data_IF_006248267191
#
_entry.id   IF_006248267191
#
_cell.length_a   1.000
_cell.length_b   1.000
_cell.length_c   1.000
_cell.angle_alpha   90.00
_cell.angle_beta   90.00
_cell.angle_gamma   90.00
#
_symmetry.space_group_name_H-M   'P 1'
#
loop_
_entity.id
_entity.type
_entity.pdbx_description
1 polymer ?
#
# COMPACT_ATOMS: atom_id res chain seq x y z
N UNK A 1 59.42 -41.97 1.72
CA UNK A 1 57.63 -41.62 1.44
C UNK A 1 57.26 -40.71 2.55
N UNK A 2 57.30 -39.47 2.54
CA UNK A 2 57.37 -38.45 3.50
C UNK A 2 55.87 -37.57 2.90
N UNK A 3 54.96 -38.12 4.48
CA UNK A 3 53.81 -37.48 4.81
C UNK A 3 53.54 -36.33 5.19
N UNK A 4 53.70 -35.17 4.32
CA UNK A 4 53.21 -33.53 5.21
C UNK A 4 51.85 -33.68 5.42
N UNK A 5 52.03 -34.10 6.87
CA UNK A 5 50.59 -34.07 8.01
C UNK A 5 50.72 -32.45 8.39
N UNK A 6 49.81 -31.97 7.32
CA UNK A 6 49.84 -30.59 8.28
C UNK A 6 49.04 -30.55 9.18
N UNK A 7 49.78 -29.38 10.22
CA UNK A 7 49.16 -29.67 11.67
C UNK A 7 47.59 -29.23 11.73
N UNK A 8 47.19 -29.76 13.43
CA UNK A 8 45.72 -29.62 13.05
C UNK A 8 45.17 -27.91 13.16
N UNK A 9 46.26 -27.05 13.63
CA UNK A 9 46.22 -25.64 13.79
C UNK A 9 45.78 -25.25 12.68
N UNK A 10 46.87 -25.44 11.60
CA UNK A 10 46.51 -24.98 10.04
C UNK A 10 45.05 -24.92 9.79
N UNK A 11 44.36 -25.99 9.83
CA UNK A 11 43.04 -26.45 9.04
C UNK A 11 42.13 -25.65 9.52
N UNK A 12 42.31 -25.49 11.26
CA UNK A 12 41.55 -24.53 11.71
C UNK A 12 41.36 -22.85 11.28
N UNK A 13 42.37 -22.68 11.04
CA UNK A 13 42.63 -20.84 10.80
C UNK A 13 42.33 -20.81 8.88
N UNK A 14 42.62 -21.71 8.00
CA UNK A 14 41.96 -21.55 7.06
C UNK A 14 40.25 -21.95 6.81
N UNK A 15 39.68 -22.64 7.56
CA UNK A 15 38.31 -22.87 7.95
C UNK A 15 37.85 -21.55 9.12
N UNK A 16 38.01 -21.05 9.06
CA UNK A 16 38.03 -19.73 9.77
C UNK A 16 37.92 -18.51 9.09
N UNK A 17 39.07 -18.36 8.32
CA UNK A 17 38.85 -17.50 7.15
C UNK A 17 37.75 -17.83 5.89
N UNK A 18 37.70 -19.00 5.60
CA UNK A 18 37.17 -19.08 4.57
C UNK A 18 35.77 -18.71 5.23
N UNK A 19 35.10 -19.37 6.34
CA UNK A 19 33.93 -18.52 6.94
C UNK A 19 33.85 -17.48 7.00
N UNK A 20 34.72 -16.65 7.27
CA UNK A 20 34.60 -14.92 7.75
C UNK A 20 34.52 -14.11 6.22
N UNK A 21 35.21 -15.02 5.11
CA UNK A 21 35.93 -14.56 3.76
C UNK A 21 33.70 -14.88 3.02
N UNK A 22 33.43 -15.83 3.79
CA UNK A 22 31.76 -16.47 3.02
C UNK A 22 30.57 -15.45 3.23
N UNK A 23 31.17 -14.88 4.80
CA UNK A 23 30.11 -14.24 5.79
C UNK A 23 30.33 -12.78 5.25
N UNK A 24 31.45 -12.32 4.76
CA UNK A 24 31.32 -10.96 3.97
C UNK A 24 31.04 -10.88 2.78
N UNK A 25 31.01 -11.64 2.13
CA UNK A 25 30.54 -12.30 -0.04
C UNK A 25 29.21 -11.72 0.77
N UNK A 26 28.35 -12.34 1.56
CA UNK A 26 26.73 -12.79 1.92
C UNK A 26 26.87 -11.21 2.37
N UNK A 27 27.61 -10.67 3.29
CA UNK A 27 27.07 -9.11 3.65
C UNK A 27 26.54 -8.39 2.30
N UNK A 28 27.94 -8.40 1.84
CA UNK A 28 28.13 -7.61 0.62
C UNK A 28 27.09 -7.76 -0.50
N UNK A 29 26.72 -9.07 -0.62
CA UNK A 29 25.87 -9.41 -1.79
C UNK A 29 24.12 -8.82 -0.96
N UNK A 30 23.90 -8.74 0.11
CA UNK A 30 22.65 -8.52 0.77
C UNK A 30 22.54 -7.07 0.45
N UNK A 31 23.81 -6.30 0.85
CA UNK A 31 23.76 -4.40 0.53
C UNK A 31 23.57 -4.54 -0.84
N UNK A 32 24.09 -5.06 -1.95
CA UNK A 32 24.02 -4.69 -3.12
C UNK A 32 22.13 -4.78 -3.41
N UNK A 33 21.99 -5.96 -3.36
CA UNK A 33 20.38 -6.12 -3.52
C UNK A 33 19.71 -5.48 -2.60
N UNK A 34 19.98 -5.04 -1.85
CA UNK A 34 18.92 -3.56 -1.27
C UNK A 34 19.45 -2.60 -1.78
N UNK A 35 20.18 -1.84 -2.33
CA UNK A 35 20.98 -0.72 -3.27
C UNK A 35 19.47 -0.81 -4.62
N UNK A 36 19.85 -2.30 -5.17
CA UNK A 36 19.29 -2.54 -6.45
C UNK A 36 17.79 -2.45 -5.88
N UNK A 37 17.27 -2.89 -5.28
CA UNK A 37 15.49 -3.16 -5.09
C UNK A 37 14.73 -1.81 -5.09
N UNK A 38 15.92 -0.98 -3.81
CA UNK A 38 15.51 -0.06 -2.92
C UNK A 38 15.27 1.12 -5.03
N UNK A 39 16.37 1.09 -5.58
CA UNK A 39 16.34 2.18 -7.37
C UNK A 39 15.21 1.14 -8.52
N UNK A 40 14.91 -0.43 -8.15
CA UNK A 40 13.82 -0.72 -8.94
C UNK A 40 12.68 -0.39 -8.50
N UNK A 41 11.80 -0.15 -6.99
CA UNK A 41 10.83 0.30 -6.18
C UNK A 41 11.22 1.79 -6.77
N UNK A 42 12.21 2.40 -6.75
CA UNK A 42 11.66 4.22 -7.02
C UNK A 42 11.68 4.70 -8.51
N UNK A 43 11.85 3.54 -9.70
CA UNK A 43 11.99 3.56 -10.51
C UNK A 43 10.47 3.25 -11.39
N UNK A 44 9.55 1.84 -10.73
CA UNK A 44 8.44 1.70 -10.90
C UNK A 44 7.24 2.52 -10.58
N UNK A 45 7.67 2.97 -9.70
CA UNK A 45 6.38 3.64 -8.50
C UNK A 45 5.88 2.92 -7.73
N UNK A 46 5.67 1.25 -8.14
CA UNK A 46 5.13 0.30 -7.48
C UNK A 46 4.98 0.06 -5.96
N UNK A 47 5.91 0.95 -5.05
CA UNK A 47 5.82 0.96 -3.51
C UNK A 47 5.25 2.73 -3.31
N UNK A 48 3.72 2.44 -2.97
CA UNK A 48 3.47 3.26 -2.34
C UNK A 48 3.82 3.60 -1.15
N UNK A 49 4.52 4.21 -0.82
CA UNK A 49 5.32 4.30 0.90
C UNK A 49 5.49 5.80 1.12
N UNK A 50 5.47 6.10 2.50
CA UNK A 50 5.24 7.31 3.24
C UNK A 50 6.10 8.52 2.19
N UNK A 51 6.83 8.10 1.73
CA UNK A 51 7.73 9.24 0.98
C UNK A 51 7.27 9.60 -0.29
N UNK A 52 6.25 8.83 -1.33
CA UNK A 52 5.59 9.12 -2.33
C UNK A 52 4.56 10.02 -1.78
N UNK A 53 4.12 9.82 -0.50
CA UNK A 53 2.54 10.26 -0.29
C UNK A 53 3.49 11.67 0.27
N UNK A 54 4.29 12.21 0.95
CA UNK A 54 4.67 13.15 1.05
C UNK A 54 5.17 14.27 -0.25
N UNK A 55 5.81 13.26 -1.32
CA UNK A 55 6.09 14.11 -2.63
C UNK A 55 4.99 14.39 -3.75
N UNK A 56 3.85 13.82 -3.43
CA UNK A 56 2.46 13.53 -4.51
C UNK A 56 1.47 13.86 -4.29
N UNK A 57 1.27 13.67 -2.80
CA UNK A 57 -0.13 14.30 -2.18
C UNK A 57 -0.09 15.76 -1.74
N UNK A 58 -0.78 16.30 -1.95
CA UNK A 58 -1.39 17.81 -1.75
C UNK A 58 -2.94 17.43 -0.99
N UNK A 59 -2.98 17.57 -0.26
CA UNK A 59 -4.29 17.66 0.70
C UNK A 59 -4.99 19.56 1.03
N UNK A 60 -6.24 19.49 0.44
CA UNK A 60 -7.07 20.63 0.62
C UNK A 60 -7.28 20.96 2.53
N UNK A 61 -7.94 21.82 2.72
CA UNK A 61 -7.86 22.45 4.00
C UNK A 61 -8.73 21.74 5.05
N UNK A 62 -9.72 20.76 4.23
CA UNK A 62 -10.40 19.79 4.77
C UNK A 62 -9.74 18.36 5.04
N UNK A 63 -8.77 17.75 4.11
CA UNK A 63 -7.88 16.81 4.41
C UNK A 63 -8.41 15.83 3.46
N UNK A 64 -8.43 16.26 2.05
CA UNK A 64 -8.75 15.66 1.15
C UNK A 64 -7.95 15.66 -0.02
N UNK A 65 -7.51 14.85 -0.80
CA UNK A 65 -6.74 14.81 -2.21
C UNK A 65 -7.72 15.35 -3.63
N UNK A 66 -7.99 16.69 -3.03
CA UNK A 66 -8.84 17.00 -3.61
C UNK A 66 -9.10 18.98 -3.87
N UNK A 67 -9.53 19.78 -5.11
CA UNK A 67 -9.65 20.80 -4.93
C UNK A 67 -10.81 21.11 -3.68
N UNK A 68 -10.41 23.10 -3.50
CA UNK A 68 -10.90 23.05 -2.47
C UNK A 68 -12.29 23.96 -2.83
N UNK A 69 -13.58 22.88 -2.57
CA UNK A 69 -14.84 23.14 -3.14
C UNK A 69 -15.22 24.06 -1.98
N UNK A 70 -16.54 25.07 -1.90
CA UNK A 70 -17.34 25.79 -0.97
C UNK A 70 -18.43 24.54 -0.86
N UNK A 71 -18.60 25.70 0.78
CA UNK A 71 -19.92 24.78 1.11
C UNK A 71 -21.17 25.17 0.16
N UNK A 72 -20.88 26.81 -0.16
CA UNK A 72 -21.84 27.33 -0.86
C UNK A 72 -21.93 26.76 -2.37
N UNK A 73 -23.37 26.35 -2.71
CA UNK A 73 -23.00 25.44 -3.99
C UNK A 73 -23.24 26.59 -4.98
N UNK A 74 -22.52 27.32 -6.04
CA UNK A 74 -22.65 28.45 -7.29
C UNK A 74 -24.07 27.56 -7.97
N UNK A 75 -24.82 28.86 -8.35
CA UNK A 75 -25.59 28.55 -9.16
C UNK A 75 -25.30 27.58 -10.22
N UNK A 76 -26.25 27.10 -11.19
CA UNK A 76 -26.15 25.99 -12.01
C UNK A 76 -25.28 25.14 -12.13
N UNK A 77 -25.27 24.47 -10.63
CA UNK A 77 -23.68 23.64 -10.53
C UNK A 77 -24.60 22.39 -9.91
N UNK A 78 -23.82 21.12 -10.72
CA UNK A 78 -24.12 19.77 -10.15
C UNK A 78 -23.36 19.34 -9.83
N UNK A 79 -23.16 18.71 -7.96
CA UNK A 79 -22.51 18.14 -7.12
C UNK A 79 -22.48 17.10 -7.23
N UNK A 80 -21.56 16.11 -7.61
CA UNK A 80 -21.18 14.59 -7.60
C UNK A 80 -20.60 14.44 -6.16
N UNK A 81 -20.96 13.94 -4.72
CA UNK A 81 -20.18 13.39 -4.28
C UNK A 81 -19.59 12.50 -4.43
N UNK A 82 -18.34 11.93 -4.47
CA UNK A 82 -17.65 10.63 -4.55
C UNK A 82 -16.71 10.43 -3.43
N UNK A 83 -17.49 9.27 -2.35
CA UNK A 83 -16.66 8.44 -0.99
C UNK A 83 -15.93 7.38 -1.81
N UNK A 84 -14.72 7.22 -0.72
CA UNK A 84 -14.00 6.20 -1.34
C UNK A 84 -12.83 5.80 -0.82
N UNK A 85 -11.81 4.46 -0.63
CA UNK A 85 -10.50 4.66 -0.05
C UNK A 85 -9.60 4.91 -0.84
N UNK A 86 -8.88 4.33 -1.15
CA UNK A 86 -7.04 4.40 -1.69
C UNK A 86 -7.55 4.60 -3.16
N UNK A 87 -8.46 3.82 -4.12
CA UNK A 87 -8.73 3.77 -5.34
C UNK A 87 -9.15 5.40 -5.76
N UNK A 88 -9.99 5.33 -4.93
CA UNK A 88 -10.86 6.84 -5.24
C UNK A 88 -10.06 7.98 -4.93
N UNK A 89 -9.36 7.95 -4.16
CA UNK A 89 -8.10 9.11 -3.57
C UNK A 89 -7.17 8.92 -4.74
N UNK A 90 -7.27 8.29 -5.50
CA UNK A 90 -6.26 7.86 -6.03
C UNK A 90 -4.22 7.60 -6.28
N UNK A 91 -4.21 6.70 -4.45
CA UNK A 91 -3.31 6.26 -4.61
C UNK A 91 -2.21 5.70 -5.67
N UNK A 92 -1.07 6.29 -6.29
CA UNK A 92 0.00 6.02 -7.40
C UNK A 92 0.06 6.93 -8.10
N UNK A 93 -1.48 7.61 -8.26
CA UNK A 93 -1.50 8.51 -9.60
C UNK A 93 -0.59 9.74 -8.66
N UNK A 94 0.31 10.36 -9.66
CA UNK A 94 0.97 11.34 -9.15
C UNK A 94 0.21 13.31 -9.42
N UNK A 95 -0.45 13.35 -10.45
CA UNK A 95 -1.28 14.31 -10.33
C UNK A 95 -3.12 14.27 -9.85
N UNK A 96 -3.16 15.35 -9.31
CA UNK A 96 -4.86 14.85 -8.42
C UNK A 96 -5.66 15.02 -9.68
N UNK A 97 -5.60 15.49 -10.92
CA UNK A 97 -6.14 15.81 -11.66
C UNK A 97 -6.35 14.54 -12.61
N UNK A 98 -5.49 13.55 -12.72
CA UNK A 98 -5.47 12.83 -12.98
C UNK A 98 -6.35 11.08 -12.63
N UNK A 99 -6.63 11.80 -11.47
CA UNK A 99 -7.83 10.45 -10.61
C UNK A 99 -9.15 10.52 -11.14
N UNK A 100 -9.48 9.71 -11.22
CA UNK A 100 -11.03 9.47 -11.86
C UNK A 100 -12.10 9.83 -11.36
N UNK A 101 -12.47 10.54 -10.35
CA UNK A 101 -13.23 11.69 -9.75
C UNK A 101 -12.90 13.13 -10.95
N UNK A 102 -11.43 13.94 -10.68
CA UNK A 102 -11.52 15.40 -11.74
C UNK A 102 -11.15 14.86 -12.66
N UNK A 103 -10.86 13.65 -13.87
CA UNK A 103 -11.59 12.82 -15.28
C UNK A 103 -12.76 13.14 -15.60
N UNK A 104 -13.60 12.60 -14.46
CA UNK A 104 -15.02 12.45 -14.33
C UNK A 104 -15.56 13.75 -14.73
N UNK A 105 -15.55 14.94 -13.73
CA UNK A 105 -15.53 16.28 -13.76
C UNK A 105 -14.86 17.22 -15.25
N UNK A 106 -14.03 16.99 -15.26
CA UNK A 106 -13.55 17.52 -17.04
C UNK A 106 -14.10 16.89 -18.23
N UNK A 107 -14.52 15.66 -17.81
CA UNK A 107 -15.79 15.15 -19.09
C UNK A 107 -17.02 15.38 -19.03
N UNK A 108 -17.40 15.69 -17.54
CA UNK A 108 -19.02 15.59 -17.77
C UNK A 108 -18.80 17.67 -18.20
N UNK A 109 -18.18 18.20 -17.45
CA UNK A 109 -18.03 19.93 -17.99
C UNK A 109 -17.37 19.96 -19.46
N UNK A 110 -17.14 19.20 -20.52
CA UNK A 110 -16.56 19.58 -21.77
C UNK A 110 -17.66 18.91 -22.49
N UNK A 111 -18.87 18.19 -22.10
CA UNK A 111 -20.09 17.74 -23.12
C UNK A 111 -20.89 18.89 -22.69
N UNK A 112 -21.32 19.61 -21.46
CA UNK A 112 -22.42 20.84 -22.14
C UNK A 112 -21.41 22.10 -21.43
N UNK A 113 -22.10 23.25 -21.59
CA UNK A 113 -21.79 24.79 -21.09
C UNK A 113 -23.34 24.94 -20.72
N UNK A 114 -24.30 24.36 -20.44
CA UNK A 114 -25.87 24.50 -19.98
C UNK A 114 -25.67 24.96 -18.41
N UNK A 115 -24.60 23.46 -17.89
CA UNK A 115 -24.73 23.62 -16.23
C UNK A 115 -23.03 23.16 -15.96
N UNK A 116 -22.73 23.92 -14.82
CA UNK A 116 -21.50 22.73 -14.47
C UNK A 116 -21.74 22.13 -13.73
N UNK A 117 -20.65 21.17 -13.45
CA UNK A 117 -20.38 19.89 -12.84
C UNK A 117 -18.88 20.08 -11.96
N UNK A 118 -19.45 19.74 -10.58
CA UNK A 118 -18.44 19.58 -9.41
C UNK A 118 -17.95 18.35 -8.85
N UNK A 119 -17.26 17.80 -9.09
CA UNK A 119 -17.37 16.53 -8.70
C UNK A 119 -16.08 16.32 -7.11
N UNK A 120 -16.65 16.69 -6.21
CA UNK A 120 -16.13 16.51 -5.10
C UNK A 120 -15.63 14.88 -4.29
N UNK A 121 -14.30 14.91 -4.17
CA UNK A 121 -13.75 13.48 -3.75
C UNK A 121 -13.87 13.39 -1.85
N UNK A 122 -14.93 12.59 -1.40
CA UNK A 122 -13.92 12.76 -0.18
C UNK A 122 -13.74 11.00 0.15
N UNK A 123 -12.44 11.02 0.26
CA UNK A 123 -11.52 9.80 -0.46
C UNK A 123 -10.22 9.47 0.28
N UNK A 124 -9.97 8.64 0.98
CA UNK A 124 -8.70 8.50 1.80
C UNK A 124 -7.91 6.61 1.97
N UNK A 125 -6.70 6.67 1.98
CA UNK A 125 -6.53 5.46 2.35
C UNK A 125 -6.74 4.87 3.14
N UNK A 126 -7.41 3.48 3.33
CA UNK A 126 -7.63 2.77 4.29
C UNK A 126 -9.09 2.99 5.01
N UNK A 127 -9.51 3.55 4.38
CA UNK A 127 -11.48 3.99 4.36
C UNK A 127 -11.63 2.49 3.97
N UNK A 128 -12.97 2.46 5.28
CA UNK A 128 -14.18 1.61 5.01
C UNK A 128 -14.97 2.15 4.80
N UNK A 129 -16.38 1.20 4.34
CA UNK A 129 -17.78 1.72 4.36
C UNK A 129 -18.29 2.24 5.47
N UNK A 130 -17.97 2.08 6.82
CA UNK A 130 -17.77 2.63 7.83
C UNK A 130 -17.34 4.30 7.79
N UNK A 131 -16.05 4.25 7.76
CA UNK A 131 -15.39 5.57 7.77
C UNK A 131 -15.87 6.76 6.89
N UNK A 132 -16.50 5.99 5.20
CA UNK A 132 -17.11 6.67 4.25
C UNK A 132 -18.40 7.00 4.44
N UNK A 133 -19.14 6.15 4.92
CA UNK A 133 -20.54 6.76 5.73
C UNK A 133 -20.34 7.85 6.77
N UNK A 134 -19.05 7.61 7.94
CA UNK A 134 -19.00 8.67 8.83
C UNK A 134 -18.54 10.53 7.83
N UNK A 135 -17.95 10.27 6.87
CA UNK A 135 -17.69 11.61 6.13
C UNK A 135 -18.92 11.88 5.72
N UNK A 136 -19.34 11.12 4.77
CA UNK A 136 -20.88 11.43 4.08
C UNK A 136 -21.67 12.29 4.95
N UNK A 137 -21.77 11.58 6.32
CA UNK A 137 -22.90 12.69 7.45
C UNK A 137 -22.02 13.81 8.06
N UNK A 138 -21.04 14.23 8.55
CA UNK A 138 -20.21 14.42 9.44
C UNK A 138 -19.84 15.78 7.86
N UNK A 139 -19.39 15.77 6.70
CA UNK A 139 -18.89 16.55 6.16
C UNK A 139 -19.39 17.13 4.68
N UNK A 140 -20.06 15.64 4.27
CA UNK A 140 -20.35 15.39 2.49
C UNK A 140 -22.11 16.26 2.42
N UNK A 141 -22.68 16.23 3.37
CA UNK A 141 -24.26 16.92 3.02
C UNK A 141 -23.65 18.24 3.00
N UNK A 142 -22.35 19.06 3.94
CA UNK A 142 -22.56 20.16 3.67
C UNK A 142 -22.37 20.56 2.36
N UNK A 143 -21.83 20.08 1.41
CA UNK A 143 -21.85 20.38 -0.18
C UNK A 143 -22.96 20.14 -0.53
N UNK A 144 -24.25 19.94 -0.18
CA UNK A 144 -25.48 20.07 -0.72
C UNK A 144 -25.36 19.27 -2.27
N UNK A 145 -25.00 17.81 -1.95
CA UNK A 145 -24.83 16.71 -3.40
C UNK A 145 -25.79 16.48 -3.81
N UNK A 146 -26.27 16.60 -5.27
CA UNK A 146 -27.31 16.29 -5.97
C UNK A 146 -27.08 14.67 -6.17
N UNK A 147 -25.78 14.19 -6.28
CA UNK A 147 -25.43 12.78 -6.24
C UNK A 147 -24.54 12.29 -5.50
N UNK A 148 -24.08 11.06 -4.70
CA UNK A 148 -23.27 10.62 -4.16
C UNK A 148 -23.16 9.25 -4.62
N UNK A 149 -21.67 9.45 -4.97
CA UNK A 149 -21.29 8.31 -6.05
C UNK A 149 -20.00 7.55 -4.73
N UNK A 150 -20.95 5.96 -4.40
CA UNK A 150 -19.41 5.34 -3.82
C UNK A 150 -18.58 4.60 -4.49
N UNK A 151 -17.51 4.65 -4.43
CA UNK A 151 -16.24 3.83 -5.10
C UNK A 151 -16.44 2.61 -4.56
N UNK A 152 -16.43 1.87 -3.94
CA UNK A 152 -16.83 0.76 -3.47
C UNK A 152 -15.69 -0.57 -3.71
N UNK A 153 -15.03 -0.95 -2.90
CA UNK A 153 -13.56 -1.63 -3.01
C UNK A 153 -13.81 -2.93 -1.89
N UNK A 154 -13.20 -4.16 -2.21
CA UNK A 154 -14.01 -5.20 -1.62
C UNK A 154 -13.13 -5.38 -0.30
N UNK A 155 -12.53 -4.45 -0.06
CA UNK A 155 -11.19 -4.14 1.23
C UNK A 155 -11.98 -2.98 2.08
N UNK A 156 -12.87 -2.51 1.65
CA UNK A 156 -14.47 -1.36 2.43
C UNK A 156 -14.69 -2.32 3.02
N UNK A 157 -15.58 -3.77 3.28
CA UNK A 157 -16.00 -3.84 4.37
C UNK A 157 -15.24 -4.51 5.26
N UNK A 158 -16.00 -4.37 6.59
CA UNK A 158 -15.37 -4.49 7.69
C UNK A 158 -15.06 -5.69 8.01
N UNK A 159 -13.78 -6.31 8.31
CA UNK A 159 -13.37 -7.42 8.23
C UNK A 159 -13.88 -7.83 9.26
N UNK A 160 -14.67 -9.03 10.09
CA UNK A 160 -15.20 -9.60 11.46
C UNK A 160 -13.85 -9.92 11.62
N UNK A 161 -13.83 -9.41 12.95
CA UNK A 161 -12.49 -9.86 14.13
C UNK A 161 -12.00 -11.51 13.84
N UNK A 162 -13.18 -12.36 13.48
CA UNK A 162 -13.21 -13.67 13.52
C UNK A 162 -12.50 -14.03 12.00
N UNK A 163 -12.48 -13.42 10.95
CA UNK A 163 -12.11 -13.22 9.83
C UNK A 163 -10.58 -12.95 9.59
N UNK A 164 -9.72 -12.69 10.94
CA UNK A 164 -8.55 -12.77 10.61
C UNK A 164 -7.64 -14.20 10.19
N UNK A 165 -7.71 -13.84 8.81
CA UNK A 165 -7.16 -15.00 8.10
C UNK A 165 -5.64 -14.25 8.44
N UNK A 166 -5.11 -14.65 9.48
CA UNK A 166 -3.78 -14.67 10.00
C UNK A 166 -2.39 -14.81 8.73
N UNK A 167 -2.90 -14.92 7.47
CA UNK A 167 -1.96 -15.25 6.80
C UNK A 167 -1.65 -13.82 6.06
N UNK A 168 -1.43 -12.58 6.44
CA UNK A 168 -0.59 -11.35 6.06
C UNK A 168 -0.08 -10.97 7.27
N UNK A 169 0.38 -11.37 8.22
CA UNK A 169 0.88 -10.35 9.59
C UNK A 169 2.00 -11.38 9.89
N UNK A 170 2.26 -12.71 9.20
CA UNK A 170 3.50 -13.27 10.16
C UNK A 170 4.13 -13.47 8.87
N UNK A 171 5.03 -12.14 9.45
CA UNK A 171 6.24 -12.01 9.33
C UNK A 171 7.31 -13.15 9.18
N UNK A 172 8.22 -13.42 8.43
CA UNK A 172 9.25 -14.46 8.57
C UNK A 172 10.57 -13.98 10.09
N UNK A 173 10.16 -12.89 10.65
CA UNK A 173 10.31 -12.45 12.23
C UNK A 173 9.04 -12.40 12.88
N UNK A 174 9.44 -12.79 14.01
CA UNK A 174 8.38 -13.41 15.03
C UNK A 174 9.29 -12.35 16.14
N UNK A 175 8.15 -11.67 17.35
CA UNK A 175 8.70 -10.54 17.84
C UNK A 175 8.66 -9.13 17.82
N UNK A 176 8.52 -8.30 19.47
CA UNK A 176 8.39 -6.77 18.77
C UNK A 176 10.44 -6.80 19.15
N UNK A 177 10.42 -5.68 18.74
CA UNK A 177 12.23 -5.44 19.30
C UNK A 177 12.20 -4.19 18.07
N UNK A 178 13.56 -3.48 18.27
CA UNK A 178 14.22 -2.42 17.64
C UNK A 178 15.05 -3.05 16.11
N UNK A 179 15.24 -4.30 16.05
CA UNK A 179 15.82 -5.41 15.29
C UNK A 179 14.49 -5.56 14.49
N UNK A 180 13.21 -5.78 14.87
CA UNK A 180 12.60 -6.12 13.86
C UNK A 180 12.13 -4.78 13.10
N UNK A 181 11.70 -3.96 13.36
CA UNK A 181 11.88 -2.59 13.06
C UNK A 181 12.50 -1.88 12.06
N UNK A 182 13.73 -2.40 12.40
CA UNK A 182 15.14 -2.22 11.32
C UNK A 182 15.29 -3.21 10.13
N UNK A 183 15.29 -4.03 10.60
CA UNK A 183 14.42 -5.11 9.38
C UNK A 183 13.54 -5.24 8.63
N UNK A 184 12.40 -5.07 9.04
CA UNK A 184 11.21 -4.32 8.56
C UNK A 184 11.18 -3.39 7.55
N UNK A 185 12.07 -2.20 7.44
CA UNK A 185 12.48 -1.08 6.60
C UNK A 185 13.40 -1.63 5.23
N UNK A 186 13.58 -3.12 5.50
CA UNK A 186 14.35 -3.27 4.54
C UNK A 186 13.78 -3.68 3.16
N UNK A 187 13.96 -2.95 2.12
CA UNK A 187 13.77 -3.75 0.40
C UNK A 187 13.70 -5.28 0.43
N UNK A 188 14.53 -5.69 0.51
CA UNK A 188 15.42 -7.27 0.48
C UNK A 188 14.33 -8.25 1.64
N UNK A 189 14.08 -7.62 2.75
CA UNK A 189 13.31 -8.18 3.60
C UNK A 189 11.81 -8.39 3.10
N UNK A 190 11.29 -7.34 2.43
CA UNK A 190 9.90 -7.47 2.07
C UNK A 190 9.59 -8.03 1.07
N UNK A 191 10.85 -8.35 0.06
CA UNK A 191 10.85 -9.13 -1.28
C UNK A 191 10.88 -10.33 -1.06
N UNK A 192 12.02 -10.89 0.36
CA UNK A 192 12.17 -12.21 0.70
C UNK A 192 10.12 -12.81 1.25
N UNK A 193 9.85 -12.06 2.20
CA UNK A 193 8.82 -11.98 3.18
C UNK A 193 7.82 -12.06 2.46
N UNK A 194 7.54 -11.48 0.78
CA UNK A 194 6.33 -11.74 0.05
C UNK A 194 6.65 -13.00 -1.03
N UNK A 195 7.79 -13.64 -1.20
CA UNK A 195 8.05 -14.86 -1.96
C UNK A 195 7.83 -15.96 -1.08
N UNK A 196 8.30 -16.16 0.54
CA UNK A 196 7.97 -16.96 1.28
C UNK A 196 6.55 -16.82 1.51
N UNK A 197 5.57 -15.86 1.98
CA UNK A 197 4.26 -16.33 2.09
C UNK A 197 3.68 -16.41 0.70
N UNK A 198 3.91 -16.37 -0.46
CA UNK A 198 3.74 -17.19 -2.01
C UNK A 198 3.87 -18.51 -1.25
N UNK A 199 5.29 -19.20 -1.02
CA UNK A 199 5.85 -20.61 -1.47
C UNK A 199 4.25 -21.14 -0.03
N UNK A 200 4.35 -20.39 1.31
CA UNK A 200 3.36 -21.06 2.22
C UNK A 200 2.14 -21.37 1.56
N UNK A 201 1.38 -19.99 0.88
CA UNK A 201 0.44 -20.38 0.24
C UNK A 201 0.06 -21.60 -1.08
N UNK A 202 1.18 -21.73 -1.76
CA UNK A 202 1.20 -22.94 -2.80
C UNK A 202 1.15 -24.08 -1.87
N UNK A 203 1.97 -24.30 -0.39
CA UNK A 203 1.79 -25.57 -0.20
C UNK A 203 1.14 -26.00 1.05
N UNK A 204 -0.18 -24.98 0.69
CA UNK A 204 -1.51 -24.96 1.53
C UNK A 204 -0.59 -24.78 3.31
N UNK A 205 0.37 -24.55 3.13
CA UNK A 205 0.10 -24.10 5.20
C UNK A 205 -0.51 -22.50 5.33
N UNK A 206 -0.90 -21.68 4.41
CA UNK A 206 -1.86 -20.63 4.73
C UNK A 206 -2.90 -20.86 3.96
N UNK A 207 -4.02 -20.36 4.23
CA UNK A 207 -5.19 -20.22 3.50
C UNK A 207 -5.19 -19.12 2.40
N UNK A 208 -5.93 -19.39 0.62
CA UNK A 208 -5.16 -18.43 -0.07
C UNK A 208 -6.36 -16.90 0.79
N UNK A 209 -5.73 -15.75 0.44
CA UNK A 209 -7.10 -14.30 0.36
C UNK A 209 -8.66 -14.96 -0.10
N UNK A 210 -8.58 -15.78 -1.17
CA UNK A 210 -9.66 -16.03 -1.93
C UNK A 210 -10.87 -17.09 -1.17
N UNK A 211 -10.01 -17.93 -0.54
CA UNK A 211 -10.60 -19.07 0.71
C UNK A 211 -11.56 -18.46 1.68
N UNK A 212 -10.76 -17.54 2.22
CA UNK A 212 -11.15 -16.58 3.29
C UNK A 212 -11.95 -16.06 3.09
N UNK A 213 -11.91 -14.97 1.67
CA UNK A 213 -13.07 -14.22 0.98
C UNK A 213 -14.57 -14.89 1.22
N UNK A 214 -14.32 -16.02 0.35
CA UNK A 214 -15.49 -17.29 0.37
C UNK A 214 -16.24 -17.46 1.59
N UNK A 215 -14.91 -18.23 2.21
CA UNK A 215 -15.92 -18.18 3.91
C UNK A 215 -17.00 -17.28 4.47
N UNK A 216 -16.06 -15.83 4.48
CA UNK A 216 -16.92 -15.02 5.30
C UNK A 216 -18.11 -14.56 4.42
N UNK A 217 -18.29 -14.71 3.46
CA UNK A 217 -19.83 -14.76 2.20
C UNK A 217 -20.15 -15.56 2.11
N UNK A 218 -20.11 -17.19 2.62
CA UNK A 218 -21.25 -18.10 2.86
C UNK A 218 -21.64 -18.60 4.03
N UNK A 219 -21.56 -17.62 5.15
CA UNK A 219 -21.91 -17.39 6.55
C UNK A 219 -23.02 -16.53 6.88
#
# INVERSE_FOLDING_TARGET
MNKNSKSPSLKRTSIFINLLVSFLTLVIFICIAEIALQKLQALTNLVIDKNWFKKNVSLNSRGYRDFGYSSERPEKTFRILVLGDSMTFGQGIVKSSNTYPKILETHLNNKTSKQKFEVISLAYPGYNTDSQLYDLYIKGFNFQPDMVFLGYYHNDIPRPDYLQCNSTNQGLIKGAGKIKTLISRSAFYHFVNLRYNRLLEKLNYKPKMEDCINEAYSS
#
